data_IF_337657250038
#
_entry.id   IF_337657250038
#
_cell.length_a   1.000
_cell.length_b   1.000
_cell.length_c   1.000
_cell.angle_alpha   90.00
_cell.angle_beta   90.00
_cell.angle_gamma   90.00
#
_symmetry.space_group_name_H-M   'P 1'
#
loop_
_entity.id
_entity.type
_entity.pdbx_description
1 polymer ?
#
# COMPACT_ATOMS: atom_id res chain seq x y z
N UNK A 1 4.93 -13.30 -6.37
CA UNK A 1 4.13 -13.52 -7.65
C UNK A 1 2.71 -13.30 -7.66
N UNK A 2 1.62 -13.52 -6.68
CA UNK A 2 0.02 -12.96 -6.70
C UNK A 2 0.16 -11.54 -6.80
N UNK A 3 1.25 -10.67 -6.16
CA UNK A 3 1.16 -9.14 -6.02
C UNK A 3 1.76 -8.80 -7.13
N UNK A 4 2.76 -9.18 -8.05
CA UNK A 4 3.13 -8.93 -9.21
C UNK A 4 2.54 -8.97 -10.30
N UNK A 5 1.27 -10.06 -10.42
CA UNK A 5 0.30 -10.52 -11.15
C UNK A 5 -0.71 -9.44 -11.12
N UNK A 6 -1.02 -8.94 -10.26
CA UNK A 6 -1.43 -7.60 -9.71
C UNK A 6 -1.24 -6.52 -9.59
N UNK A 7 0.18 -6.33 -10.62
CA UNK A 7 0.06 -4.92 -10.70
C UNK A 7 0.49 -4.12 -9.36
N UNK A 8 1.09 -4.68 -8.36
CA UNK A 8 1.05 -4.13 -6.67
C UNK A 8 2.75 -3.26 -6.92
N UNK A 9 2.75 -2.18 -6.36
CA UNK A 9 3.77 -1.33 -5.93
C UNK A 9 4.27 -1.87 -5.05
N UNK A 10 5.95 -1.28 -4.10
CA UNK A 10 7.19 -2.17 -3.98
C UNK A 10 6.52 -2.94 -2.88
N UNK A 11 5.66 -1.87 -1.61
CA UNK A 11 5.21 -3.13 -0.69
C UNK A 11 4.36 -3.85 -0.68
N UNK A 12 3.64 -3.95 -1.96
CA UNK A 12 3.11 -5.49 -2.09
C UNK A 12 3.61 -6.57 -2.61
N UNK A 13 4.96 -6.18 -3.02
CA UNK A 13 5.84 -6.95 -3.30
C UNK A 13 6.99 -7.44 -2.71
N UNK A 14 7.55 -6.32 -1.48
CA UNK A 14 8.01 -6.97 -0.71
C UNK A 14 7.66 -8.27 0.16
N UNK A 15 6.52 -9.08 -0.49
CA UNK A 15 6.07 -10.07 0.07
C UNK A 15 5.19 -10.06 1.68
N UNK A 16 5.27 -11.13 2.31
CA UNK A 16 4.97 -11.11 3.56
C UNK A 16 5.91 -11.12 4.83
N UNK A 17 5.54 -10.15 5.70
CA UNK A 17 6.79 -9.90 6.67
C UNK A 17 6.76 -11.25 7.72
N UNK A 18 7.70 -11.57 8.36
CA UNK A 18 7.97 -12.39 9.22
C UNK A 18 7.16 -11.88 10.57
N UNK A 19 7.12 -10.77 10.79
CA UNK A 19 6.47 -9.89 11.58
C UNK A 19 5.76 -8.66 11.37
N UNK A 20 4.63 -8.60 11.88
CA UNK A 20 3.52 -7.90 11.46
C UNK A 20 2.63 -7.12 12.31
N UNK A 21 2.66 -5.80 12.39
CA UNK A 21 1.98 -5.25 14.06
C UNK A 21 2.28 -5.90 15.13
N UNK A 22 3.94 -6.16 15.29
CA UNK A 22 4.44 -6.63 16.54
C UNK A 22 3.27 -7.96 17.16
N UNK A 23 2.32 -8.27 16.68
CA UNK A 23 1.36 -9.39 17.27
C UNK A 23 1.07 -10.50 16.36
N UNK A 24 1.50 -10.83 14.91
CA UNK A 24 1.21 -11.99 13.51
C UNK A 24 2.82 -12.13 13.33
N UNK A 25 3.19 -13.27 14.24
CA UNK A 25 3.99 -13.91 14.31
C UNK A 25 4.61 -15.36 12.85
N UNK A 26 5.43 -15.25 12.20
CA UNK A 26 5.39 -16.17 10.84
C UNK A 26 6.64 -17.14 11.14
N UNK A 27 7.11 -17.94 12.16
CA UNK A 27 8.08 -18.13 12.47
C UNK A 27 8.95 -19.25 10.99
N UNK A 28 8.13 -20.19 10.71
CA UNK A 28 8.47 -20.85 9.27
C UNK A 28 8.74 -19.87 7.98
N UNK A 29 8.45 -18.38 8.00
CA UNK A 29 8.19 -18.03 6.79
C UNK A 29 9.66 -18.11 5.88
N UNK A 30 10.74 -18.57 6.48
CA UNK A 30 11.93 -19.30 5.64
C UNK A 30 12.25 -20.65 5.70
N UNK A 31 11.36 -21.25 5.82
CA UNK A 31 11.51 -22.68 5.86
C UNK A 31 10.82 -23.21 4.48
N UNK A 32 11.30 -24.10 3.62
CA UNK A 32 10.92 -24.66 2.66
C UNK A 32 9.82 -25.61 2.95
N UNK A 33 8.57 -25.84 2.18
CA UNK A 33 8.01 -27.46 2.28
C UNK A 33 8.93 -28.38 2.42
N UNK A 34 9.68 -28.48 1.69
CA UNK A 34 10.57 -29.87 1.89
C UNK A 34 11.58 -29.62 3.40
N UNK A 35 11.95 -28.57 4.00
CA UNK A 35 12.67 -28.42 5.36
C UNK A 35 11.11 -29.03 6.60
N UNK A 36 10.35 -28.94 6.22
CA UNK A 36 9.15 -28.68 7.04
C UNK A 36 9.03 -30.41 6.92
N UNK A 37 8.61 -31.10 5.82
CA UNK A 37 8.51 -32.29 5.52
C UNK A 37 9.80 -33.12 6.35
N UNK A 38 10.78 -33.11 5.73
CA UNK A 38 11.91 -33.49 6.38
C UNK A 38 12.26 -33.65 8.00
N UNK A 39 11.49 -32.49 8.19
CA UNK A 39 11.87 -32.14 9.84
C UNK A 39 10.53 -33.21 10.43
N UNK A 40 9.58 -33.68 9.99
CA UNK A 40 8.03 -34.52 10.21
C UNK A 40 8.70 -35.40 10.16
N UNK A 41 9.16 -36.04 9.40
CA UNK A 41 9.82 -37.21 8.84
C UNK A 41 10.96 -37.71 10.06
N UNK A 42 12.19 -36.61 10.61
CA UNK A 42 12.89 -37.22 11.27
C UNK A 42 12.09 -37.33 12.75
N UNK A 43 11.29 -36.63 13.11
CA UNK A 43 10.11 -36.93 14.44
C UNK A 43 9.66 -38.19 14.66
N UNK A 44 8.98 -38.59 13.44
CA UNK A 44 7.78 -39.68 12.91
C UNK A 44 6.98 -38.86 13.51
N UNK A 45 6.49 -37.73 12.59
CA UNK A 45 5.55 -36.76 12.99
C UNK A 45 4.06 -37.02 12.37
N UNK A 46 3.18 -37.86 12.63
CA UNK A 46 1.64 -37.66 11.70
C UNK A 46 1.21 -36.08 11.45
N UNK A 47 0.96 -36.25 10.20
CA UNK A 47 0.00 -35.00 9.67
C UNK A 47 -0.81 -35.20 8.83
N UNK A 48 -1.91 -34.27 8.56
CA UNK A 48 -2.49 -34.35 7.59
C UNK A 48 -2.49 -33.46 6.27
N UNK A 49 -2.73 -34.15 5.39
CA UNK A 49 -2.86 -33.28 3.71
C UNK A 49 -4.59 -32.41 3.59
N UNK A 50 -4.58 -31.14 3.80
CA UNK A 50 -5.83 -30.66 3.33
C UNK A 50 -5.91 -30.62 1.63
N UNK A 51 -7.16 -31.23 1.17
CA UNK A 51 -7.44 -31.41 -0.49
C UNK A 51 -7.92 -30.20 -1.21
N UNK A 52 -8.13 -28.99 0.39
CA UNK A 52 -8.08 -27.91 -0.90
C UNK A 52 -6.87 -27.60 -1.41
N UNK A 53 -5.49 -27.81 -1.20
CA UNK A 53 -4.14 -27.54 -1.31
C UNK A 53 -4.24 -27.86 -3.03
N UNK A 54 -4.90 -29.03 -3.41
CA UNK A 54 -4.84 -28.78 -4.51
C UNK A 54 -5.35 -28.80 -5.92
N UNK A 55 -6.47 -27.97 -5.14
CA UNK A 55 -7.69 -27.30 -6.01
C UNK A 55 -6.86 -25.67 -6.86
N UNK A 56 -6.81 -25.76 -8.14
CA UNK A 56 -5.79 -24.66 -8.85
C UNK A 56 -7.49 -23.80 -9.52
N UNK A 57 -8.34 -24.13 -8.73
CA UNK A 57 -9.35 -22.58 -9.11
C UNK A 57 -9.16 -21.65 -8.20
N UNK A 58 -8.11 -21.30 -7.04
CA UNK A 58 -7.68 -20.80 -6.13
C UNK A 58 -6.18 -20.05 -7.17
N UNK A 59 -6.39 -18.79 -7.53
CA UNK A 59 -5.19 -18.16 -7.97
C UNK A 59 -3.80 -18.88 -7.27
N UNK A 60 -3.75 -18.80 -5.66
CA UNK A 60 -2.31 -19.18 -5.14
C UNK A 60 -1.71 -20.64 -5.50
N UNK A 61 -2.86 -21.46 -5.73
CA UNK A 61 -2.39 -22.61 -5.72
C UNK A 61 -2.35 -22.85 -7.51
N UNK A 62 -2.88 -22.40 -8.29
CA UNK A 62 -2.88 -21.96 -10.02
C UNK A 62 -0.82 -21.23 -10.05
N UNK A 63 -0.72 -20.31 -9.25
CA UNK A 63 0.49 -20.23 -9.67
C UNK A 63 1.75 -21.08 -9.02
N UNK A 64 1.32 -21.49 -7.27
CA UNK A 64 2.17 -22.70 -7.02
C UNK A 64 2.28 -24.24 -8.22
N UNK A 65 1.66 -24.41 -8.78
CA UNK A 65 1.12 -25.89 -9.07
C UNK A 65 1.83 -25.66 -10.66
N UNK A 66 1.04 -24.63 -11.45
CA UNK A 66 1.48 -24.29 -12.85
C UNK A 66 2.38 -23.40 -13.46
N UNK A 67 2.44 -21.95 -12.88
CA UNK A 67 3.14 -20.94 -13.24
C UNK A 67 4.89 -21.51 -12.88
N UNK A 68 4.80 -21.23 -11.50
CA UNK A 68 6.46 -21.69 -11.10
C UNK A 68 6.91 -22.89 -11.68
N UNK A 69 6.62 -24.06 -11.45
CA UNK A 69 7.15 -25.11 -12.28
C UNK A 69 7.84 -24.56 -13.47
N UNK A 70 7.12 -23.99 -14.36
CA UNK A 70 7.55 -23.06 -15.87
C UNK A 70 8.50 -22.48 -15.85
N UNK A 71 8.54 -21.87 -14.51
CA UNK A 71 9.24 -20.32 -14.54
C UNK A 71 11.11 -20.99 -13.75
N UNK A 72 10.72 -22.49 -13.66
CA UNK A 72 11.69 -23.25 -13.07
C UNK A 72 12.39 -23.75 -14.33
N UNK A 73 11.95 -24.68 -14.88
CA UNK A 73 12.32 -25.37 -16.01
C UNK A 73 12.81 -24.69 -16.68
N UNK A 74 11.91 -23.30 -17.39
CA UNK A 74 12.27 -22.98 -19.26
C UNK A 74 13.06 -21.77 -18.66
N UNK A 75 13.08 -21.17 -17.82
CA UNK A 75 14.02 -19.35 -17.34
C UNK A 75 15.18 -19.93 -16.67
N UNK A 76 14.46 -19.93 -15.40
CA UNK A 76 15.21 -19.72 -14.44
C UNK A 76 14.92 -20.78 -13.08
N UNK A 77 15.74 -21.58 -13.00
CA UNK A 77 15.85 -23.02 -12.06
C UNK A 77 15.91 -22.27 -10.65
N UNK A 78 15.99 -20.93 -10.56
CA UNK A 78 16.65 -20.62 -9.02
C UNK A 78 15.47 -19.07 -9.07
N UNK A 79 14.46 -19.26 -9.80
CA UNK A 79 13.78 -18.20 -9.53
C UNK A 79 12.50 -17.77 -8.33
N UNK A 80 12.55 -18.76 -7.53
CA UNK A 80 12.17 -18.99 -5.96
C UNK A 80 13.21 -17.60 -5.33
N UNK A 81 14.08 -18.25 -5.65
CA UNK A 81 15.52 -17.55 -4.37
C UNK A 81 15.49 -16.24 -5.09
N UNK A 82 15.14 -15.68 -6.62
CA UNK A 82 15.17 -14.63 -7.21
C UNK A 82 14.49 -13.48 -6.80
N UNK A 83 12.85 -14.07 -6.94
CA UNK A 83 12.32 -14.10 -6.19
C UNK A 83 12.17 -12.99 -5.03
N UNK A 84 12.67 -14.31 -3.81
CA UNK A 84 13.07 -13.54 -2.27
C UNK A 84 14.48 -12.58 -2.19
N UNK A 85 15.17 -12.68 -2.96
CA UNK A 85 16.17 -11.74 -3.20
C UNK A 85 15.19 -10.18 -3.19
N UNK A 86 14.45 -10.35 -4.17
CA UNK A 86 13.76 -9.04 -4.55
C UNK A 86 12.91 -8.15 -3.70
N UNK A 87 12.23 -9.87 -3.37
CA UNK A 87 11.21 -8.73 -1.82
C UNK A 87 11.70 -8.37 -0.61
N UNK A 88 13.36 -8.81 -0.50
CA UNK A 88 14.40 -8.53 0.37
C UNK A 88 14.71 -6.98 0.02
N UNK A 89 15.21 -6.88 -0.99
CA UNK A 89 15.54 -5.44 -1.73
C UNK A 89 14.42 -4.46 -1.66
N UNK A 90 13.07 -4.95 -2.22
CA UNK A 90 12.40 -3.63 -1.90
C UNK A 90 11.77 -3.48 -0.55
N UNK A 91 11.95 -4.53 0.36
CA UNK A 91 11.48 -4.10 1.65
C UNK A 91 11.88 -2.91 2.28
N UNK A 92 13.72 -3.52 2.16
CA UNK A 92 14.45 -2.26 2.84
C UNK A 92 14.43 -1.23 2.18
N UNK A 93 13.87 -1.57 1.19
CA UNK A 93 13.87 0.24 0.67
C UNK A 93 12.61 0.63 0.63
N UNK A 94 11.61 0.07 0.93
CA UNK A 94 10.09 0.34 1.49
C UNK A 94 10.17 1.16 2.96
N UNK A 95 10.66 0.34 4.14
CA UNK A 95 11.50 0.71 5.22
C UNK A 95 11.85 1.97 5.06
N UNK A 96 12.77 2.33 4.89
CA UNK A 96 13.52 3.63 4.46
C UNK A 96 12.55 4.85 4.18
N UNK A 97 11.94 4.28 3.25
CA UNK A 97 10.91 5.21 2.64
C UNK A 97 9.87 5.47 3.20
N UNK A 98 9.30 4.39 4.03
CA UNK A 98 7.89 4.64 4.58
C UNK A 98 8.45 5.64 6.15
N UNK A 99 9.78 5.25 6.42
CA UNK A 99 10.26 6.06 7.78
C UNK A 99 10.64 7.59 7.26
N UNK A 100 11.18 7.84 5.78
CA UNK A 100 11.61 9.47 5.22
C UNK A 100 10.08 9.88 4.97
N UNK A 101 9.11 9.40 4.54
CA UNK A 101 7.56 9.74 4.12
C UNK A 101 7.05 9.86 5.85
N UNK A 102 7.45 9.50 6.88
CA UNK A 102 6.96 9.75 8.33
C UNK A 102 7.57 11.10 8.97
N UNK A 103 8.61 11.31 9.01
CA UNK A 103 9.30 12.74 8.88
C UNK A 103 8.83 13.83 8.00
N UNK A 104 8.54 13.35 6.45
CA UNK A 104 8.12 14.92 5.89
C UNK A 104 6.69 15.29 6.04
N UNK A 105 6.20 13.73 6.07
CA UNK A 105 4.86 14.23 7.06
C UNK A 105 4.51 14.97 8.22
N UNK A 106 5.25 15.10 8.89
CA UNK A 106 5.65 15.35 10.53
C UNK A 106 5.93 16.85 10.41
N UNK A 107 6.44 17.04 9.21
CA UNK A 107 7.41 18.22 8.97
C UNK A 107 6.67 19.42 8.02
N UNK A 108 5.48 18.13 7.29
CA UNK A 108 4.65 18.80 6.38
C UNK A 108 3.02 19.31 6.92
N UNK A 109 2.61 18.61 8.43
CA UNK A 109 1.61 18.87 9.07
C UNK A 109 1.85 20.30 9.24
N UNK A 110 0.54 21.30 9.60
CA UNK A 110 0.02 22.02 10.27
C UNK A 110 -0.64 21.87 11.09
N UNK A 111 -1.94 21.22 11.20
CA UNK A 111 -3.33 21.06 12.01
C UNK A 111 -3.53 19.49 12.02
N UNK A 112 -4.01 19.17 12.94
CA UNK A 112 -4.38 17.30 12.71
C UNK A 112 -5.64 17.25 13.93
N UNK A 113 -6.59 17.27 13.52
CA UNK A 113 -8.02 16.76 14.47
C UNK A 113 -8.34 14.97 13.81
N UNK A 114 -9.17 14.29 14.69
CA UNK A 114 -9.81 13.03 14.13
C UNK A 114 -10.51 13.44 12.96
N UNK A 115 -10.49 14.06 12.41
CA UNK A 115 -11.44 14.19 11.00
C UNK A 115 -10.82 14.63 10.29
N UNK A 116 -9.80 15.88 10.10
CA UNK A 116 -9.18 15.72 9.02
C UNK A 116 -8.02 16.16 9.54
N UNK A 117 -6.84 16.28 8.61
CA UNK A 117 -5.57 16.79 8.27
C UNK A 117 -5.10 17.78 7.14
N UNK A 118 -4.29 18.93 8.08
CA UNK A 118 -3.64 19.98 6.82
C UNK A 118 -2.32 19.72 6.77
N UNK A 119 -1.54 19.85 5.59
CA UNK A 119 -0.57 20.51 5.68
C UNK A 119 -0.22 21.56 4.91
N UNK A 120 1.21 22.03 4.70
CA UNK A 120 1.70 23.22 4.29
C UNK A 120 1.86 23.11 2.63
N UNK A 121 1.51 23.71 2.51
CA UNK A 121 1.66 23.51 0.28
C UNK A 121 2.90 24.04 -0.29
N UNK A 122 3.46 25.08 0.93
CA UNK A 122 5.11 25.82 0.59
C UNK A 122 5.24 24.33 0.89
N UNK A 123 5.79 23.95 1.64
CA UNK A 123 6.73 22.55 2.01
C UNK A 123 6.25 21.59 1.34
N UNK A 124 4.94 20.63 0.76
CA UNK A 124 4.85 19.86 -0.28
C UNK A 124 5.48 20.00 -1.72
N UNK A 125 5.45 21.27 -2.13
CA UNK A 125 5.38 21.73 -3.26
C UNK A 125 7.31 21.78 -3.32
N UNK A 126 8.41 21.60 -2.02
CA UNK A 126 9.60 21.24 -2.36
C UNK A 126 9.95 19.66 -2.40
N UNK A 127 8.59 19.02 -2.32
CA UNK A 127 9.16 17.27 -1.92
C UNK A 127 9.15 17.10 -3.43
N UNK A 128 9.82 15.54 -3.71
CA UNK A 128 9.61 15.18 -5.48
C UNK A 128 8.14 14.80 -5.03
N UNK A 129 7.54 14.03 -6.06
CA UNK A 129 6.18 13.91 -5.96
C UNK A 129 5.86 12.38 -5.94
N UNK A 130 6.50 11.86 -5.56
CA UNK A 130 6.94 10.26 -4.90
C UNK A 130 6.54 10.51 -3.42
N UNK A 131 7.33 11.61 -2.73
CA UNK A 131 7.15 11.33 -1.52
C UNK A 131 6.40 12.64 -1.23
N UNK A 132 5.30 13.41 -2.02
CA UNK A 132 4.02 14.16 -1.79
C UNK A 132 2.82 12.86 -2.00
N UNK A 133 2.96 11.69 -2.76
CA UNK A 133 2.58 10.36 -2.84
C UNK A 133 1.95 9.98 -1.38
N UNK A 134 3.62 9.80 -1.10
CA UNK A 134 3.17 8.54 0.34
C UNK A 134 3.05 9.42 1.53
N UNK A 135 3.00 10.93 1.94
CA UNK A 135 2.82 12.02 2.71
C UNK A 135 1.15 11.87 2.77
N UNK A 136 0.55 12.44 1.31
CA UNK A 136 -0.89 12.16 1.32
C UNK A 136 -1.61 11.06 1.57
N UNK A 137 -0.85 9.69 1.31
CA UNK A 137 -1.28 8.73 1.19
C UNK A 137 -1.42 8.08 2.55
N UNK A 138 -0.45 8.53 4.00
CA UNK A 138 -0.36 8.26 5.27
C UNK A 138 -1.82 9.39 5.87
N UNK A 139 -1.63 10.52 5.36
CA UNK A 139 -2.68 11.71 5.56
C UNK A 139 -4.23 10.55 5.54
N UNK A 140 -4.65 10.46 4.34
CA UNK A 140 -5.73 9.97 4.08
C UNK A 140 -5.49 8.30 4.79
N UNK A 141 -4.61 7.61 5.25
CA UNK A 141 -4.74 6.40 6.35
C UNK A 141 -4.99 6.83 7.73
N UNK A 142 -4.89 8.03 8.12
CA UNK A 142 -5.04 8.51 9.23
C UNK A 142 -6.71 8.80 9.60
N UNK A 143 -6.96 9.55 8.29
CA UNK A 143 -8.57 10.25 8.68
C UNK A 143 -9.57 9.29 8.03
N UNK A 144 -9.17 8.19 7.17
CA UNK A 144 -10.13 7.31 6.75
C UNK A 144 -10.03 5.96 7.52
N UNK A 145 -9.20 5.52 8.28
CA UNK A 145 -8.61 4.67 8.95
C UNK A 145 -7.88 3.45 8.13
N UNK A 146 -8.32 3.74 6.76
CA UNK A 146 -7.77 2.29 6.21
C UNK A 146 -7.30 2.98 4.49
N UNK A 147 -6.77 2.01 4.02
CA UNK A 147 -6.71 3.09 2.04
C UNK A 147 -7.35 1.46 1.11
N UNK A 148 -8.61 1.19 1.11
CA UNK A 148 -8.68 0.89 0.85
C UNK A 148 -9.79 1.46 -0.36
N UNK A 149 -9.62 0.88 -1.65
CA UNK A 149 -10.41 1.90 -2.91
C UNK A 149 -9.83 2.71 -3.35
N UNK A 150 -8.58 3.41 -2.84
CA UNK A 150 -7.46 4.25 -2.98
C UNK A 150 -6.34 3.67 -4.04
N UNK A 151 -7.16 3.47 -5.46
CA UNK A 151 -6.18 3.26 -6.76
C UNK A 151 -5.32 4.01 -7.24
N UNK A 152 -4.00 3.86 -7.96
CA UNK A 152 -2.91 4.34 -8.24
C UNK A 152 -3.75 5.98 -9.37
N UNK A 153 -4.64 5.58 -9.94
CA UNK A 153 -5.81 6.93 -10.72
C UNK A 153 -6.06 7.95 -9.37
N UNK A 154 -6.81 7.53 -8.28
CA UNK A 154 -6.91 8.76 -7.56
C UNK A 154 -5.64 9.54 -6.82
N UNK A 155 -4.30 9.07 -7.13
CA UNK A 155 -3.14 9.01 -6.07
C UNK A 155 -2.40 10.27 -7.39
N UNK A 156 -2.77 9.78 -8.85
CA UNK A 156 -2.40 10.54 -9.73
C UNK A 156 -3.28 12.32 -9.92
N UNK A 157 -4.46 11.65 -10.06
CA UNK A 157 -5.76 12.84 -9.64
C UNK A 157 -5.11 13.70 -8.22
N UNK A 158 -4.92 13.72 -7.11
CA UNK A 158 -4.01 13.93 -5.91
C UNK A 158 -2.63 14.89 -6.44
N UNK A 159 -2.06 14.17 -7.11
CA UNK A 159 -1.36 14.95 -7.59
C UNK A 159 -0.91 16.13 -8.94
N UNK A 160 -1.86 16.08 -9.28
CA UNK A 160 -2.84 16.70 -10.53
C UNK A 160 -2.94 17.89 -9.82
N UNK A 161 -3.91 17.53 -8.64
CA UNK A 161 -4.87 18.75 -7.53
C UNK A 161 -3.72 19.38 -6.80
N UNK A 162 -2.39 18.83 -6.40
CA UNK A 162 -1.46 19.32 -5.72
C UNK A 162 -0.96 20.61 -6.31
N UNK A 163 -0.23 20.47 -7.61
CA UNK A 163 0.66 21.30 -8.50
C UNK A 163 -0.23 21.41 -9.44
N UNK A 164 -0.75 21.43 -10.27
CA UNK A 164 -1.65 22.22 -11.19
C UNK A 164 -2.55 22.87 -11.17
N UNK A 165 -3.73 22.32 -10.26
CA UNK A 165 -5.31 23.24 -10.14
C UNK A 165 -4.68 24.25 -9.30
N UNK A 166 -5.78 25.36 -9.34
CA UNK A 166 -6.07 26.69 -8.83
C UNK A 166 -6.57 26.12 -7.48
N UNK A 167 -5.75 26.89 -6.32
CA UNK A 167 -6.64 27.51 -5.29
C UNK A 167 -8.00 27.40 -5.02
N UNK A 168 -8.68 27.37 -4.07
CA UNK A 168 -10.35 27.42 -3.50
C UNK A 168 -10.71 26.56 -4.18
N UNK A 169 -10.42 25.10 -4.39
CA UNK A 169 -11.11 24.03 -5.34
C UNK A 169 -10.73 22.71 -4.24
N UNK A 170 -11.82 21.92 -4.56
CA UNK A 170 -11.45 20.55 -3.32
C UNK A 170 -12.00 19.43 -5.00
N UNK A 171 -11.30 18.59 -4.33
CA UNK A 171 -10.94 16.65 -4.94
C UNK A 171 -12.09 15.94 -4.06
N UNK A 172 -12.66 14.59 -4.43
CA UNK A 172 -13.28 14.14 -4.31
C UNK A 172 -13.11 12.36 -4.46
N UNK A 173 -12.51 12.28 -3.36
CA UNK A 173 -12.32 10.30 -3.16
C UNK A 173 -12.69 9.76 -2.41
N UNK A 174 -12.87 8.48 -2.89
CA UNK A 174 -13.90 6.97 -1.94
C UNK A 174 -13.83 7.37 -1.09
N UNK A 175 -14.89 6.70 -0.38
CA UNK A 175 -14.74 6.76 1.02
C UNK A 175 -15.03 7.87 2.06
N UNK A 176 -16.25 9.10 1.21
CA UNK A 176 -15.96 10.10 1.79
C UNK A 176 -15.20 10.81 2.01
N UNK A 177 -14.12 10.69 1.21
CA UNK A 177 -12.64 11.84 1.77
C UNK A 177 -12.83 12.65 0.67
N UNK A 178 -12.78 14.44 0.91
CA UNK A 178 -11.91 15.49 0.19
C UNK A 178 -11.03 16.04 1.00
N UNK A 179 -10.58 16.63 -0.67
CA UNK A 179 -9.26 17.34 -0.84
C UNK A 179 -9.25 18.12 -0.54
N UNK A 180 -9.26 19.73 0.08
CA UNK A 180 -9.55 20.77 0.21
C UNK A 180 -8.13 21.37 -0.58
N UNK A 181 -8.30 22.40 -1.51
CA UNK A 181 -6.28 23.30 -1.68
C UNK A 181 -7.00 24.49 -1.65
N UNK A 182 -6.80 25.42 -0.39
CA UNK A 182 -6.72 26.87 -0.11
C UNK A 182 -4.85 27.54 -0.03
N UNK A 183 -4.89 28.24 0.08
CA UNK A 183 -3.87 29.17 -0.48
C UNK A 183 -2.78 28.77 -0.41
N UNK A 184 -2.62 28.43 1.36
CA UNK A 184 -1.29 28.24 1.64
C UNK A 184 -1.23 27.11 2.32
N UNK A 185 -2.85 25.82 2.13
CA UNK A 185 -2.86 24.40 2.98
C UNK A 185 -3.58 24.02 1.97
N UNK A 186 -3.08 22.43 2.43
CA UNK A 186 -4.24 21.35 1.32
C UNK A 186 -4.52 20.30 2.89
N UNK A 187 -5.89 20.77 2.96
CA UNK A 187 -6.41 19.59 3.70
C UNK A 187 -7.49 18.49 3.34
N UNK A 188 -6.78 16.98 4.18
CA UNK A 188 -7.66 15.97 3.44
C UNK A 188 -8.43 15.55 4.68
N UNK A 189 -10.20 15.31 4.68
CA UNK A 189 -10.83 15.63 5.37
C UNK A 189 -12.10 14.41 5.08
N UNK A 190 -12.84 13.56 6.28
CA UNK A 190 -13.43 13.02 5.66
C UNK A 190 -15.09 13.36 6.05
N UNK A 191 -15.62 13.63 5.36
CA UNK A 191 -16.69 14.02 5.58
C UNK A 191 -17.91 13.23 6.26
N UNK A 192 -18.89 13.99 7.03
CA UNK A 192 -19.79 13.21 7.72
C UNK A 192 -20.99 12.51 6.75
N UNK A 193 -21.45 13.59 5.83
CA UNK A 193 -22.17 13.49 4.86
C UNK A 193 -21.96 12.86 3.59
N UNK A 194 -22.41 12.33 2.63
CA UNK A 194 -22.14 11.82 1.48
C UNK A 194 -21.53 12.90 0.76
N UNK A 195 -20.70 13.12 -0.63
CA UNK A 195 -19.89 14.15 -1.09
C UNK A 195 -21.07 14.97 -1.83
N UNK A 196 -21.97 14.18 -2.26
CA UNK A 196 -23.00 14.52 -3.59
C UNK A 196 -23.86 15.44 -2.47
N UNK A 197 -23.84 15.30 -1.47
CA UNK A 197 -25.06 16.46 -0.75
C UNK A 197 -24.08 17.82 -0.48
N UNK A 198 -22.36 18.08 -0.49
CA UNK A 198 -21.87 18.82 0.45
C UNK A 198 -21.56 19.71 -0.97
N UNK A 199 -21.98 19.31 -2.57
CA UNK A 199 -21.80 20.37 -3.68
C UNK A 199 -19.99 20.40 -3.41
N UNK A 200 -19.56 20.42 -4.68
CA UNK A 200 -17.68 20.76 -4.70
C UNK A 200 -17.59 22.37 -4.82
N UNK A 201 -16.46 22.61 -4.42
CA UNK A 201 -16.18 23.84 -4.12
C UNK A 201 -15.37 24.01 -5.65
N UNK A 202 -16.07 25.31 -6.50
CA UNK A 202 -15.70 25.70 -7.35
C UNK A 202 -15.44 26.98 -7.15
N UNK A 203 -14.33 27.98 -7.82
CA UNK A 203 -13.71 29.26 -8.03
C UNK A 203 -15.00 30.19 -7.66
N UNK A 204 -15.73 30.93 -6.47
CA UNK A 204 -16.62 32.02 -6.79
C UNK A 204 -17.61 31.27 -5.88
N UNK A 205 -17.78 30.27 -4.99
CA UNK A 205 -18.90 29.96 -3.68
C UNK A 205 -18.28 30.85 -2.72
N UNK A 206 -19.12 32.19 -2.27
CA UNK A 206 -18.96 32.99 -1.49
C UNK A 206 -20.28 31.90 0.26
N UNK A 207 -19.08 31.92 1.22
CA UNK A 207 -20.21 31.48 2.22
C UNK A 207 -21.77 32.65 2.63
#
# INVERSE_FOLDING_TARGET
MINLLRGAGPKGLSGIPPVRDNLYIRPLIRKTKKDILDFLKAEDQPFRVDASNTDTTYLRNAVRHRLIPVLESDYNPEIINALDRLSHILRQEEEYLDAEAQKQFESCLTIKDASFISFSKKKLSKLHPAMVNRVIRKGIGKVKKDLRRISLTHMEDILDFCFNRHSGTSLDLPGRIRIYKQKDTLTIKKEERPLREIGKLTKGGRI
#
